data_IF_472795716708
#
_entry.id   IF_472795716708
#
_cell.length_a   1.000
_cell.length_b   1.000
_cell.length_c   1.000
_cell.angle_alpha   90.00
_cell.angle_beta   90.00
_cell.angle_gamma   90.00
#
_symmetry.space_group_name_H-M   'P 1'
#
loop_
_entity.id
_entity.type
_entity.pdbx_description
1 polymer ?
#
# COMPACT_ATOMS: atom_id res chain seq x y z
N UNK A 1 -0.25 22.46 70.01
CA UNK A 1 -1.43 21.58 70.91
C UNK A 1 -2.46 21.99 70.37
N UNK A 2 -3.50 21.00 69.53
CA UNK A 2 -5.25 21.22 69.66
C UNK A 2 -6.15 22.43 69.93
N UNK A 3 -7.33 22.82 68.73
CA UNK A 3 -8.00 22.40 67.69
C UNK A 3 -8.84 23.48 67.85
N UNK A 4 -9.45 23.19 66.45
CA UNK A 4 -11.12 23.41 66.28
C UNK A 4 -11.51 24.63 65.94
N UNK A 5 -12.27 25.89 65.40
CA UNK A 5 -13.51 24.97 64.55
C UNK A 5 -13.65 26.24 63.92
N UNK A 6 -13.72 25.92 62.53
CA UNK A 6 -14.36 27.27 61.90
C UNK A 6 -15.26 26.36 60.61
N UNK A 7 -16.54 26.27 60.90
CA UNK A 7 -17.43 25.10 60.04
C UNK A 7 -18.12 25.22 58.39
N UNK A 8 -17.32 24.16 57.43
CA UNK A 8 -18.84 24.05 56.95
C UNK A 8 -19.51 24.53 55.96
N UNK A 9 -19.43 25.36 55.00
CA UNK A 9 -20.03 25.28 54.04
C UNK A 9 -19.81 24.52 52.49
N UNK A 10 -20.34 23.93 52.58
CA UNK A 10 -20.47 22.20 51.02
C UNK A 10 -20.73 23.70 49.95
N UNK A 11 -19.76 23.88 49.29
CA UNK A 11 -20.82 24.08 47.78
C UNK A 11 -19.76 22.86 46.77
N UNK A 12 -20.32 21.97 46.55
CA UNK A 12 -19.91 20.93 46.01
C UNK A 12 -20.15 21.26 44.49
N UNK A 13 -18.96 21.90 43.78
CA UNK A 13 -19.20 21.94 41.84
C UNK A 13 -18.36 20.98 41.28
N UNK A 14 -18.56 19.34 41.28
CA UNK A 14 -18.21 18.63 40.59
C UNK A 14 -18.41 19.12 38.87
N UNK A 15 -17.04 19.77 38.15
CA UNK A 15 -17.30 19.59 37.09
C UNK A 15 -16.43 18.43 36.09
N UNK A 16 -16.97 17.08 36.24
CA UNK A 16 -16.57 16.15 35.01
C UNK A 16 -16.63 16.78 33.90
N UNK A 17 -15.55 17.23 33.76
CA UNK A 17 -14.98 17.81 32.23
C UNK A 17 -15.17 16.38 31.00
N UNK A 18 -15.69 15.81 30.50
CA UNK A 18 -15.79 14.45 29.72
C UNK A 18 -14.95 15.54 28.20
N UNK A 19 -13.98 14.50 27.98
CA UNK A 19 -12.91 14.67 27.27
C UNK A 19 -13.23 14.82 25.48
N UNK A 20 -12.10 15.53 24.83
CA UNK A 20 -12.35 15.31 23.43
C UNK A 20 -10.68 14.61 23.20
N UNK A 21 -10.31 13.68 23.18
CA UNK A 21 -9.48 13.53 22.64
C UNK A 21 -9.35 13.74 20.88
N UNK A 22 -8.34 14.19 20.49
CA UNK A 22 -8.34 14.70 18.94
C UNK A 22 -7.81 13.19 18.16
N UNK A 23 -8.78 12.22 17.55
CA UNK A 23 -8.52 11.00 16.93
C UNK A 23 -8.54 11.90 15.66
N UNK A 24 -6.94 11.96 15.39
CA UNK A 24 -6.19 11.87 14.16
C UNK A 24 -6.89 11.05 13.50
N UNK A 25 -7.88 11.13 12.18
CA UNK A 25 -7.67 10.19 11.16
C UNK A 25 -6.66 9.40 10.70
N UNK A 26 -6.28 8.33 11.00
CA UNK A 26 -5.22 7.63 10.63
C UNK A 26 -6.25 7.55 9.17
N UNK A 27 -5.63 7.83 7.97
CA UNK A 27 -6.21 7.60 6.74
C UNK A 27 -6.11 5.81 7.07
N UNK A 28 -7.05 5.30 7.36
CA UNK A 28 -7.58 3.64 6.57
C UNK A 28 -7.51 3.79 5.47
N UNK A 29 -6.82 2.86 4.67
CA UNK A 29 -6.27 2.84 3.52
C UNK A 29 -7.26 1.64 3.29
N UNK A 30 -8.77 1.71 2.92
CA UNK A 30 -9.76 1.35 2.92
C UNK A 30 -9.42 0.47 1.69
N UNK A 31 -9.32 -1.03 1.54
CA UNK A 31 -9.29 -1.44 0.56
C UNK A 31 -8.45 -1.81 -0.74
N UNK A 32 -6.95 -0.72 -0.70
CA UNK A 32 -6.82 -0.36 -2.15
C UNK A 32 -5.88 -1.26 -2.32
N UNK A 33 -5.53 -1.53 -3.97
CA UNK A 33 -4.91 -2.65 -4.38
C UNK A 33 -3.36 -1.67 -4.34
N UNK A 34 -1.80 -2.73 -4.24
CA UNK A 34 -0.93 -2.11 -3.43
C UNK A 34 0.40 -3.10 -4.81
N UNK A 35 1.72 -3.27 -5.06
CA UNK A 35 2.71 -3.75 -5.11
C UNK A 35 3.48 -3.61 -4.07
N UNK A 36 4.65 -4.80 -4.43
CA UNK A 36 6.10 -4.56 -4.04
C UNK A 36 7.17 -5.48 -4.98
N UNK A 37 8.09 -4.74 -5.33
CA UNK A 37 8.89 -5.68 -6.28
C UNK A 37 10.55 -6.31 -5.96
N UNK A 38 10.75 -7.03 -6.23
CA UNK A 38 12.01 -7.69 -5.75
C UNK A 38 12.54 -8.11 -7.25
N UNK A 39 14.00 -7.81 -7.26
CA UNK A 39 14.46 -8.43 -8.34
C UNK A 39 16.43 -7.81 -8.39
N UNK A 40 17.12 -7.69 -8.74
CA UNK A 40 18.82 -7.14 -8.77
C UNK A 40 18.30 -5.75 -8.62
N UNK A 41 19.77 -5.33 -8.00
CA UNK A 41 19.55 -3.65 -8.02
C UNK A 41 20.73 -3.06 -8.89
N UNK A 42 21.68 -4.49 -9.90
CA UNK A 42 22.93 -3.95 -10.23
C UNK A 42 22.67 -5.22 -11.89
N UNK A 43 22.98 -5.03 -12.67
CA UNK A 43 22.82 -6.10 -13.91
C UNK A 43 24.05 -5.71 -14.83
N UNK A 44 24.67 -6.76 -15.76
CA UNK A 44 25.46 -6.17 -17.06
C UNK A 44 24.54 -5.98 -18.03
N UNK A 45 25.29 -5.10 -18.76
CA UNK A 45 24.37 -4.78 -20.22
C UNK A 45 24.57 -6.06 -20.78
N UNK A 46 23.60 -6.50 -21.57
CA UNK A 46 22.80 -7.32 -22.16
C UNK A 46 22.84 -8.57 -21.51
N UNK A 47 22.36 -8.16 -20.33
CA UNK A 47 21.90 -9.97 -19.15
C UNK A 47 20.00 -9.56 -19.08
N UNK A 48 19.99 -10.52 -19.50
CA UNK A 48 18.32 -10.86 -18.95
C UNK A 48 17.99 -11.01 -17.44
N UNK A 49 17.74 -9.98 -16.88
CA UNK A 49 16.94 -9.95 -15.07
C UNK A 49 15.49 -10.64 -15.45
N UNK A 50 15.10 -11.55 -13.89
CA UNK A 50 13.65 -11.17 -13.76
C UNK A 50 13.30 -10.29 -12.62
N UNK A 51 12.01 -9.78 -12.68
CA UNK A 51 11.51 -8.87 -11.76
C UNK A 51 10.31 -9.61 -11.33
N UNK A 52 10.54 -9.76 -10.14
CA UNK A 52 9.03 -10.21 -8.99
C UNK A 52 8.46 -9.28 -8.72
N UNK A 53 7.01 -9.31 -8.85
CA UNK A 53 5.95 -8.58 -8.75
C UNK A 53 4.87 -9.04 -7.38
N UNK A 54 4.89 -8.78 -6.26
CA UNK A 54 3.93 -9.06 -5.46
C UNK A 54 2.75 -7.84 -5.52
N UNK A 55 1.56 -8.48 -6.04
CA UNK A 55 0.28 -7.71 -6.15
C UNK A 55 -0.22 -7.52 -4.77
N UNK A 56 -0.86 -6.68 -3.73
CA UNK A 56 -1.57 -7.47 -2.91
C UNK A 56 -3.03 -6.52 -2.97
N UNK A 57 -4.02 -6.83 -2.45
CA UNK A 57 -5.43 -6.71 -2.16
C UNK A 57 -6.53 -7.34 -1.21
N UNK A 58 -6.64 -7.06 -0.04
CA UNK A 58 -7.61 -7.73 1.11
C UNK A 58 -8.98 -8.57 0.50
N UNK A 59 -9.35 -8.37 -1.56
CA UNK A 59 -10.26 -8.76 -1.22
C UNK A 59 -10.65 -8.85 -3.01
N UNK A 60 -10.32 -10.32 -3.47
CA UNK A 60 -10.73 -10.32 -5.16
C UNK A 60 -12.30 -11.52 -4.95
N UNK A 61 -13.18 -10.73 -5.37
CA UNK A 61 -14.90 -11.18 -5.42
C UNK A 61 -15.03 -11.03 -6.51
N UNK A 62 -15.86 -11.28 -7.28
CA UNK A 62 -16.66 -10.65 -8.59
C UNK A 62 -17.31 -9.23 -8.30
N UNK A 63 -17.66 -8.77 -7.37
CA UNK A 63 -17.77 -7.29 -7.26
C UNK A 63 -16.94 -6.62 -6.71
N UNK A 64 -15.89 -7.05 -5.97
CA UNK A 64 -14.28 -6.12 -5.57
C UNK A 64 -13.16 -7.27 -5.60
N UNK A 65 -12.56 -6.74 -6.31
CA UNK A 65 -11.40 -6.87 -7.28
C UNK A 65 -10.32 -6.11 -7.53
N UNK A 66 -8.74 -6.68 -7.64
CA UNK A 66 -7.82 -5.56 -8.62
C UNK A 66 -8.49 -5.39 -9.95
N UNK A 67 -9.08 -4.39 -10.48
CA UNK A 67 -9.08 -4.65 -11.59
C UNK A 67 -8.16 -4.43 -13.18
N UNK A 68 -6.93 -4.39 -12.62
CA UNK A 68 -5.64 -4.36 -13.40
C UNK A 68 -4.00 -4.07 -12.09
N UNK A 69 -3.32 -4.24 -13.24
CA UNK A 69 -1.62 -4.33 -12.69
C UNK A 69 -0.77 -4.34 -13.67
N UNK A 70 -0.04 -3.39 -13.78
CA UNK A 70 0.94 -3.46 -14.41
C UNK A 70 2.52 -2.70 -13.78
N UNK A 71 3.17 -3.37 -15.03
CA UNK A 71 4.76 -2.61 -14.50
C UNK A 71 5.32 -2.06 -15.64
N UNK A 72 6.16 -1.13 -15.45
CA UNK A 72 6.61 -0.16 -16.41
C UNK A 72 8.42 -0.12 -16.21
N UNK A 73 8.98 0.04 -17.58
CA UNK A 73 10.45 0.04 -17.48
C UNK A 73 10.77 1.23 -18.51
N UNK A 74 11.40 2.43 -17.31
CA UNK A 74 11.50 3.51 -17.69
C UNK A 74 10.25 3.93 -18.66
N UNK A 75 9.57 4.24 -17.84
CA UNK A 75 7.77 4.83 -18.25
C UNK A 75 7.14 3.90 -19.24
N UNK A 76 8.31 3.08 -20.02
CA UNK A 76 7.37 1.90 -20.82
C UNK A 76 6.56 0.90 -20.62
N UNK A 77 5.30 0.57 -20.66
CA UNK A 77 4.64 -0.47 -20.23
C UNK A 77 5.63 -1.83 -20.70
N UNK A 78 5.76 -2.57 -19.33
CA UNK A 78 6.28 -3.54 -20.02
C UNK A 78 5.88 -4.71 -19.57
N UNK A 79 4.36 -4.52 -18.88
CA UNK A 79 3.34 -5.99 -18.55
C UNK A 79 2.56 -5.05 -18.13
N UNK A 80 1.20 -6.04 -18.48
CA UNK A 80 -0.35 -5.50 -17.41
C UNK A 80 -1.09 -6.71 -17.93
N UNK A 81 -2.10 -7.01 -16.50
CA UNK A 81 -3.08 -7.80 -16.29
C UNK A 81 -4.18 -7.01 -16.03
N UNK A 82 -5.26 -6.90 -16.87
CA UNK A 82 -6.71 -6.41 -16.82
C UNK A 82 -7.41 -8.41 -16.29
N UNK A 83 -8.89 -7.89 -15.24
CA UNK A 83 -8.87 -8.87 -14.32
C UNK A 83 -10.51 -8.02 -14.53
N UNK A 84 -11.34 -8.67 -14.41
CA UNK A 84 -12.76 -8.78 -14.48
C UNK A 84 -13.67 -10.34 -13.68
N UNK A 85 -14.82 -9.42 -13.18
CA UNK A 85 -15.91 -10.42 -12.62
C UNK A 85 -15.90 -12.05 -13.07
N UNK A 86 -15.54 -12.02 -14.19
CA UNK A 86 -15.57 -13.73 -14.64
C UNK A 86 -13.93 -14.01 -14.57
N UNK A 87 -12.77 -13.15 -13.85
CA UNK A 87 -11.16 -13.79 -14.54
C UNK A 87 -10.60 -12.77 -13.27
N UNK A 88 -11.30 -13.21 -11.57
CA UNK A 88 -10.66 -12.65 -10.65
C UNK A 88 -9.15 -13.25 -11.15
N UNK A 89 -8.05 -11.92 -9.68
CA UNK A 89 -6.82 -12.75 -9.50
C UNK A 89 -7.04 -13.70 -8.68
N UNK A 90 -6.24 -14.61 -8.55
CA UNK A 90 -5.70 -16.14 -8.29
C UNK A 90 -6.23 -15.90 -6.08
N UNK A 91 -6.04 -14.90 -5.76
CA UNK A 91 -6.08 -14.30 -4.56
C UNK A 91 -5.83 -13.03 -4.14
N UNK A 92 -5.77 -12.71 -2.98
CA UNK A 92 -5.67 -11.56 -2.46
C UNK A 92 -4.13 -10.78 -2.55
N UNK A 93 -3.12 -11.99 -2.54
CA UNK A 93 -1.86 -11.81 -2.96
C UNK A 93 -2.00 -12.55 -4.29
N UNK A 94 -1.27 -11.97 -5.10
CA UNK A 94 -0.37 -12.69 -6.14
C UNK A 94 0.80 -12.35 -7.20
N UNK A 95 1.42 -13.20 -7.59
CA UNK A 95 2.46 -12.72 -8.33
C UNK A 95 2.59 -12.86 -9.79
N UNK A 96 3.76 -11.57 -9.80
CA UNK A 96 3.69 -11.80 -11.55
C UNK A 96 5.73 -11.58 -11.54
N UNK A 97 5.83 -12.00 -12.44
CA UNK A 97 7.12 -12.14 -13.13
C UNK A 97 7.30 -11.39 -14.71
N UNK A 98 8.33 -10.38 -14.66
CA UNK A 98 8.60 -9.65 -15.87
C UNK A 98 9.84 -10.13 -16.39
N UNK A 99 10.62 -10.51 -17.11
CA UNK A 99 11.94 -11.01 -17.94
C UNK A 99 12.49 -9.62 -18.67
N UNK A 100 13.04 -8.67 -18.36
CA UNK A 100 13.65 -7.52 -18.77
C UNK A 100 15.53 -7.54 -19.35
N UNK A 101 15.50 -7.64 -20.57
CA UNK A 101 16.94 -6.97 -21.13
C UNK A 101 17.33 -5.90 -20.67
N UNK A 102 18.47 -6.01 -19.99
CA UNK A 102 18.94 -4.53 -19.67
C UNK A 102 20.09 -4.37 -20.62
N UNK A 103 19.36 -2.68 -21.02
CA UNK A 103 20.58 -1.93 -22.41
C UNK A 103 20.75 -0.97 -21.50
N UNK A 104 20.42 -0.47 -20.39
CA UNK A 104 21.09 0.93 -19.57
C UNK A 104 20.59 0.63 -18.16
N UNK A 105 20.78 1.65 -17.33
CA UNK A 105 20.10 1.35 -16.31
C UNK A 105 18.85 1.89 -16.05
N UNK A 106 17.79 1.18 -15.43
CA UNK A 106 16.43 1.00 -15.30
C UNK A 106 15.64 1.36 -14.10
N UNK A 107 14.71 1.93 -14.26
CA UNK A 107 13.52 2.16 -13.53
C UNK A 107 12.47 0.91 -13.71
N UNK A 108 12.47 0.64 -12.78
CA UNK A 108 11.08 -0.50 -12.94
C UNK A 108 9.91 0.25 -12.03
N UNK A 109 8.76 0.14 -11.93
CA UNK A 109 7.60 0.87 -11.45
C UNK A 109 6.25 -0.89 -11.76
N UNK A 110 5.90 -0.81 -10.25
CA UNK A 110 4.88 -1.52 -10.30
C UNK A 110 3.51 -0.51 -9.83
N UNK A 111 2.25 -1.19 -10.25
CA UNK A 111 1.17 -0.69 -9.69
C UNK A 111 0.07 -1.57 -9.80
N UNK A 112 -0.95 -1.43 -9.07
CA UNK A 112 -2.37 -2.02 -9.29
C UNK A 112 -3.70 -1.29 -8.88
N UNK A 113 -4.91 -1.56 -9.46
CA UNK A 113 -5.71 -0.43 -8.95
C UNK A 113 -7.14 -1.64 -8.36
N UNK A 114 -7.41 -1.50 -7.16
CA UNK A 114 -8.88 -2.08 -6.92
C UNK A 114 -10.17 -1.07 -7.82
N UNK A 115 -10.95 -1.86 -8.23
CA UNK A 115 -11.76 -1.67 -9.15
C UNK A 115 -13.36 -0.70 -8.48
N UNK A 116 -12.59 -0.85 -7.34
CA UNK A 116 -13.38 0.53 -6.05
C UNK A 116 -12.76 1.23 -5.17
N UNK A 117 -11.54 0.86 -4.52
CA UNK A 117 -10.80 2.10 -4.08
C UNK A 117 -9.55 2.53 -4.83
N UNK A 118 -9.09 2.10 -5.85
CA UNK A 118 -8.44 2.16 -6.71
C UNK A 118 -6.72 1.89 -5.93
N UNK A 119 -5.34 2.82 -5.98
CA UNK A 119 -4.58 2.11 -5.84
C UNK A 119 -3.61 2.55 -4.97
N UNK A 120 -2.75 1.76 -4.41
CA UNK A 120 -2.02 2.11 -2.55
C UNK A 120 -0.88 3.45 -3.67
N UNK A 121 -0.43 3.21 -4.79
CA UNK A 121 0.57 4.23 -5.50
C UNK A 121 1.51 3.10 -5.77
N UNK A 122 2.82 3.77 -6.66
CA UNK A 122 3.45 3.06 -7.52
C UNK A 122 4.54 2.49 -6.63
N UNK A 123 5.11 0.95 -6.57
CA UNK A 123 5.95 0.60 -5.92
C UNK A 123 6.83 0.69 -7.00
N UNK A 124 8.38 1.02 -6.79
CA UNK A 124 9.47 1.69 -7.48
C UNK A 124 10.62 0.43 -7.34
N UNK A 125 11.68 0.37 -8.49
CA UNK A 125 13.32 -0.51 -8.24
C UNK A 125 14.19 0.23 -9.31
N UNK A 126 15.51 0.61 -8.86
CA UNK A 126 16.09 1.06 -9.87
C UNK A 126 17.38 0.05 -9.81
N UNK A 127 17.49 -0.50 -11.08
CA UNK A 127 18.22 -1.36 -11.46
C UNK A 127 19.86 -0.23 -12.45
N UNK A 128 20.90 -0.21 -10.88
CA UNK A 128 22.54 -0.01 -12.41
C UNK A 128 22.82 -1.00 -13.40
N UNK A 129 23.22 -0.14 -14.20
CA UNK A 129 24.52 -1.45 -14.82
C UNK A 129 25.64 -0.87 -14.49
N UNK A 130 26.31 -2.05 -14.43
CA UNK A 130 27.60 -2.61 -13.73
C UNK A 130 28.69 -3.01 -14.49
#
# INVERSE_FOLDING_TARGET
>A
MRKDFLERREFATLLLGLGMSLVLPGRASADKAGASIQGPRNAKKGEEITIRVNFTHNSNSPSHFVEWARVLVNEKEAARWDFSPSRLPEGPDFLREVKIQVQGALRVTAQASCNKHGSKGVAALDVQVA
#
